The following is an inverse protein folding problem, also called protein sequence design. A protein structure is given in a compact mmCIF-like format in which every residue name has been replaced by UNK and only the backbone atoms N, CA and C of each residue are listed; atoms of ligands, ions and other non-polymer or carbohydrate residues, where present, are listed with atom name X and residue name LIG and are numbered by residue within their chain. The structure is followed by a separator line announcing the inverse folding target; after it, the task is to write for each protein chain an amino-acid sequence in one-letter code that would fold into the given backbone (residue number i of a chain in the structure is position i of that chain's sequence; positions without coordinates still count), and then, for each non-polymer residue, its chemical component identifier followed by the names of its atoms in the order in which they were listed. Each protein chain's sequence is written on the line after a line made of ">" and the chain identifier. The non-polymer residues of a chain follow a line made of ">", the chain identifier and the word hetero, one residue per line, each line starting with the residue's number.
data_IF_248331402402
#
_entry.id   IF_248331402402
#
_cell.length_a   1.000
_cell.length_b   1.000
_cell.length_c   1.000
_cell.angle_alpha   90.00
_cell.angle_beta   90.00
_cell.angle_gamma   90.00
#
_symmetry.space_group_name_H-M   'P 1'
#
loop_
_entity.id
_entity.type
_entity.pdbx_description
1 polymer ?
2 water ?
#
# COMPACT_ATOMS: atom_id res chain seq x y z
N UNK A 6 2.83 7.91 9.88
CA UNK A 6 1.77 7.78 8.88
C UNK A 6 1.92 6.48 8.08
N UNK A 7 3.10 6.27 7.48
CA UNK A 7 3.50 4.95 7.01
C UNK A 7 4.20 4.28 8.18
N UNK A 8 3.42 3.77 9.14
CA UNK A 8 3.98 3.25 10.38
C UNK A 8 3.65 1.79 10.65
N UNK A 9 3.17 1.06 9.65
CA UNK A 9 2.73 -0.32 9.84
C UNK A 9 3.49 -1.25 8.91
N UNK A 10 4.04 -2.32 9.47
CA UNK A 10 4.60 -3.40 8.68
C UNK A 10 3.60 -4.55 8.56
N UNK A 11 3.66 -5.25 7.43
CA UNK A 11 2.94 -6.50 7.23
C UNK A 11 3.89 -7.66 7.49
N UNK A 12 3.42 -8.66 8.24
CA UNK A 12 4.23 -9.83 8.57
C UNK A 12 3.50 -11.06 8.02
N UNK A 13 4.17 -11.75 7.08
CA UNK A 13 3.46 -12.72 6.26
C UNK A 13 3.16 -14.04 6.93
N UNK A 14 3.94 -14.43 7.93
CA UNK A 14 3.71 -15.71 8.60
C UNK A 14 4.02 -15.56 10.09
N UNK A 15 3.05 -15.82 10.92
CA UNK A 15 3.24 -16.04 12.37
C UNK A 15 2.52 -17.34 12.72
N UNK A 16 2.89 -17.96 13.84
CA UNK A 16 2.16 -19.16 14.26
C UNK A 16 0.71 -18.83 14.54
N UNK A 17 -0.19 -19.64 13.98
CA UNK A 17 -1.60 -19.26 14.03
C UNK A 17 -2.20 -19.43 15.42
N UNK A 18 -1.46 -20.04 16.36
CA UNK A 18 -1.97 -20.20 17.72
C UNK A 18 -1.62 -19.04 18.63
N UNK A 19 -0.66 -18.19 18.25
CA UNK A 19 -0.18 -17.12 19.12
C UNK A 19 -1.21 -16.01 19.28
N UNK A 20 -1.39 -15.54 20.52
CA UNK A 20 -2.27 -14.41 20.80
C UNK A 20 -1.60 -13.08 20.48
N UNK A 21 -2.41 -12.01 20.44
CA UNK A 21 -1.87 -10.66 20.26
C UNK A 21 -0.90 -10.28 21.37
N UNK A 22 -1.17 -10.73 22.60
CA UNK A 22 -0.22 -10.54 23.70
C UNK A 22 1.15 -11.12 23.35
N UNK A 23 1.18 -12.39 22.92
CA UNK A 23 2.44 -13.07 22.64
C UNK A 23 3.17 -12.49 21.43
N UNK A 24 2.44 -12.00 20.43
CA UNK A 24 3.09 -11.39 19.27
C UNK A 24 3.76 -10.09 19.68
N UNK A 25 3.06 -9.28 20.48
CA UNK A 25 3.67 -8.06 21.02
C UNK A 25 4.94 -8.38 21.79
N UNK A 26 4.90 -9.39 22.66
CA UNK A 26 6.09 -9.72 23.44
C UNK A 26 7.24 -10.13 22.53
N UNK A 27 6.96 -10.99 21.55
CA UNK A 27 8.02 -11.52 20.70
C UNK A 27 8.65 -10.41 19.87
N UNK A 28 7.83 -9.63 19.17
CA UNK A 28 8.38 -8.59 18.32
C UNK A 28 8.88 -7.41 19.13
N UNK A 29 8.27 -7.13 20.27
CA UNK A 29 8.83 -6.09 21.13
C UNK A 29 10.19 -6.49 21.69
N UNK A 30 10.46 -7.79 21.80
CA UNK A 30 11.75 -8.25 22.31
C UNK A 30 12.90 -7.84 21.41
N UNK A 31 12.68 -7.78 20.10
CA UNK A 31 13.77 -7.68 19.13
C UNK A 31 13.71 -6.41 18.31
N UNK A 32 12.74 -5.53 18.55
CA UNK A 32 12.69 -4.23 17.89
C UNK A 32 12.28 -3.16 18.90
N UNK A 33 12.56 -1.90 18.56
CA UNK A 33 12.20 -0.77 19.41
C UNK A 33 10.98 -0.03 18.87
N UNK A 34 10.26 0.62 19.79
CA UNK A 34 9.14 1.46 19.39
C UNK A 34 7.91 0.74 18.91
N UNK A 35 7.78 -0.56 19.19
CA UNK A 35 6.58 -1.27 18.79
C UNK A 35 5.41 -0.76 19.60
N UNK A 36 4.32 -0.46 18.92
CA UNK A 36 3.22 0.20 19.60
C UNK A 36 1.89 -0.52 19.48
N UNK A 37 1.69 -1.35 18.47
CA UNK A 37 0.47 -2.15 18.37
C UNK A 37 0.72 -3.35 17.47
N UNK A 38 -0.20 -4.29 17.53
CA UNK A 38 -0.18 -5.51 16.74
C UNK A 38 -1.63 -5.79 16.38
N UNK A 39 -1.95 -5.76 15.09
CA UNK A 39 -3.32 -5.92 14.62
C UNK A 39 -3.51 -7.34 14.10
N UNK A 40 -4.40 -8.09 14.74
CA UNK A 40 -4.60 -9.50 14.44
C UNK A 40 -6.00 -9.74 13.90
N UNK A 41 -6.12 -10.67 12.96
CA UNK A 41 -7.41 -11.19 12.51
C UNK A 41 -7.55 -12.63 12.97
N UNK A 42 -8.70 -12.98 13.53
CA UNK A 42 -8.89 -14.32 14.07
C UNK A 42 -9.76 -15.17 13.15
N UNK A 43 -9.41 -16.46 13.04
CA UNK A 43 -10.15 -17.45 12.24
C UNK A 43 -11.61 -17.48 12.68
N UNK A 44 -12.53 -16.95 11.87
CA UNK A 44 -13.94 -16.82 12.32
C UNK A 44 -14.54 -18.12 12.86
N UNK A 45 -14.02 -19.28 12.45
CA UNK A 45 -14.56 -20.55 12.89
C UNK A 45 -14.10 -20.95 14.29
N UNK A 46 -12.93 -20.48 14.74
CA UNK A 46 -12.63 -20.46 16.18
C UNK A 46 -11.84 -19.20 16.49
N UNK A 47 -12.49 -18.29 17.22
CA UNK A 47 -12.01 -16.92 17.40
C UNK A 47 -10.68 -16.89 18.15
N UNK A 48 -10.24 -18.04 18.65
CA UNK A 48 -9.05 -18.10 19.49
C UNK A 48 -7.76 -18.21 18.69
N UNK A 49 -7.82 -18.65 17.43
CA UNK A 49 -6.64 -18.71 16.57
C UNK A 49 -6.59 -17.51 15.63
N UNK A 50 -5.38 -17.16 15.19
CA UNK A 50 -5.19 -16.09 14.22
C UNK A 50 -5.04 -16.69 12.83
N UNK A 51 -5.03 -15.81 11.84
CA UNK A 51 -5.06 -16.20 10.43
C UNK A 51 -3.66 -16.34 9.82
N UNK A 52 -2.60 -16.33 10.62
CA UNK A 52 -1.29 -16.67 10.15
C UNK A 52 -0.47 -15.51 9.64
N UNK A 53 -0.98 -14.29 9.77
CA UNK A 53 -0.29 -13.06 9.43
C UNK A 53 -0.71 -12.01 10.45
N UNK A 54 -0.03 -10.86 10.46
CA UNK A 54 -0.43 -9.77 11.34
C UNK A 54 0.19 -8.46 10.84
N UNK A 55 -0.14 -7.38 11.53
CA UNK A 55 0.47 -6.10 11.27
C UNK A 55 1.17 -5.62 12.52
N UNK A 56 2.35 -5.07 12.32
CA UNK A 56 3.12 -4.44 13.38
C UNK A 56 2.96 -2.94 13.19
N UNK A 57 2.66 -2.23 14.28
CA UNK A 57 2.58 -0.77 14.27
C UNK A 57 3.69 -0.18 15.12
N UNK A 58 4.38 0.83 14.60
CA UNK A 58 5.44 1.48 15.36
C UNK A 58 5.05 2.93 15.63
N UNK A 59 5.79 3.59 16.53
CA UNK A 59 5.35 4.93 16.93
C UNK A 59 5.45 5.92 15.77
N UNK A 60 6.43 5.74 14.88
CA UNK A 60 6.52 6.56 13.69
C UNK A 60 7.09 5.70 12.56
N UNK A 61 7.29 6.34 11.40
CA UNK A 61 7.79 5.63 10.22
C UNK A 61 9.28 5.27 10.37
N UNK A 62 10.07 6.15 11.01
CA UNK A 62 11.46 5.83 11.41
C UNK A 62 11.54 4.49 12.07
N UNK A 63 10.78 4.35 13.16
CA UNK A 63 10.84 3.17 13.99
C UNK A 63 10.45 1.96 13.19
N UNK A 64 9.31 2.06 12.50
CA UNK A 64 8.87 0.99 11.63
C UNK A 64 9.94 0.67 10.60
N UNK A 65 10.65 1.69 10.13
CA UNK A 65 11.67 1.49 9.12
C UNK A 65 12.89 0.78 9.69
N UNK A 66 13.36 1.23 10.86
CA UNK A 66 14.45 0.54 11.55
C UNK A 66 14.07 -0.91 11.87
N UNK A 67 12.85 -1.12 12.35
CA UNK A 67 12.38 -2.46 12.66
C UNK A 67 12.39 -3.36 11.43
N UNK A 68 11.88 -2.86 10.29
CA UNK A 68 11.87 -3.67 9.08
C UNK A 68 13.27 -4.09 8.69
N UNK A 69 14.19 -3.13 8.55
CA UNK A 69 15.59 -3.44 8.28
C UNK A 69 16.09 -4.51 9.24
N UNK A 70 15.82 -4.32 10.53
CA UNK A 70 16.30 -5.23 11.56
C UNK A 70 15.74 -6.64 11.38
N UNK A 71 14.41 -6.76 11.30
CA UNK A 71 13.81 -8.07 11.08
C UNK A 71 14.23 -8.69 9.75
N UNK A 72 14.73 -7.89 8.80
CA UNK A 72 15.07 -8.42 7.48
C UNK A 72 16.52 -8.84 7.38
N UNK A 73 17.41 -8.17 8.13
CA UNK A 73 18.75 -8.66 8.41
C UNK A 73 18.68 -10.10 8.89
N UNK A 74 19.73 -10.87 8.65
CA UNK A 74 19.66 -12.13 9.36
C UNK A 74 20.00 -12.02 10.82
N UNK A 75 20.14 -10.79 11.32
CA UNK A 75 20.76 -10.57 12.62
C UNK A 75 19.92 -11.12 13.77
N UNK A 76 18.61 -11.30 13.57
CA UNK A 76 17.75 -11.85 14.62
C UNK A 76 16.59 -12.62 14.00
N UNK A 77 16.01 -13.52 14.79
CA UNK A 77 15.00 -14.48 14.34
C UNK A 77 13.72 -14.37 15.16
N UNK A 78 12.59 -14.20 14.49
CA UNK A 78 11.28 -14.29 15.13
C UNK A 78 10.49 -15.41 14.47
N UNK A 79 10.05 -16.37 15.30
CA UNK A 79 9.38 -17.61 14.92
C UNK A 79 9.79 -18.08 13.52
N UNK A 80 11.10 -18.14 13.30
CA UNK A 80 11.66 -18.80 12.14
C UNK A 80 11.88 -17.91 10.95
N UNK A 81 11.35 -16.68 10.98
CA UNK A 81 11.41 -15.76 9.83
C UNK A 81 10.91 -16.45 8.58
N UNK A 82 9.72 -17.04 8.68
CA UNK A 82 9.22 -17.89 7.61
C UNK A 82 8.71 -17.05 6.45
N UNK A 83 8.11 -15.91 6.76
CA UNK A 83 7.50 -15.07 5.76
C UNK A 83 8.24 -13.75 5.71
N UNK A 84 7.87 -12.97 4.71
CA UNK A 84 8.45 -11.67 4.47
C UNK A 84 7.86 -10.63 5.43
N UNK A 85 8.65 -9.61 5.74
CA UNK A 85 8.16 -8.42 6.44
C UNK A 85 8.15 -7.27 5.45
N UNK A 86 6.94 -6.78 5.16
CA UNK A 86 6.72 -5.77 4.13
C UNK A 86 6.11 -4.52 4.75
N UNK A 87 6.37 -3.38 4.12
CA UNK A 87 5.57 -2.19 4.40
C UNK A 87 4.10 -2.52 4.19
N UNK A 88 3.24 -1.95 5.03
CA UNK A 88 1.82 -2.12 4.81
C UNK A 88 1.39 -1.25 3.64
N UNK A 89 0.44 -1.76 2.87
CA UNK A 89 -0.08 -1.08 1.70
C UNK A 89 -1.36 -0.38 2.09
N UNK A 90 -1.44 0.95 2.04
CA UNK A 90 -2.68 1.62 2.48
C UNK A 90 -3.84 1.34 1.55
N UNK A 91 -3.57 1.13 0.25
CA UNK A 91 -4.63 0.72 -0.67
C UNK A 91 -5.33 -0.52 -0.13
N UNK A 92 -4.55 -1.43 0.46
CA UNK A 92 -5.07 -2.73 0.83
C UNK A 92 -5.90 -2.68 2.11
N UNK A 93 -5.61 -1.74 3.01
CA UNK A 93 -6.35 -1.66 4.28
C UNK A 93 -6.70 -0.21 4.57
N UNK A 94 -7.85 0.27 4.04
CA UNK A 94 -8.17 1.71 4.11
C UNK A 94 -8.26 2.29 5.51
N UNK A 95 -9.47 2.40 6.07
CA UNK A 95 -9.66 3.08 7.37
C UNK A 95 -11.11 3.07 7.87
N UNK A 99 -13.49 12.02 6.02
CA UNK A 99 -12.59 11.11 5.34
C UNK A 99 -12.80 11.11 3.83
N UNK A 100 -12.18 12.05 3.13
CA UNK A 100 -12.28 12.15 1.67
C UNK A 100 -10.93 11.74 1.09
N UNK A 101 -10.81 10.46 0.78
CA UNK A 101 -9.54 10.00 0.26
C UNK A 101 -9.44 10.30 -1.24
N UNK A 102 -8.21 10.27 -1.74
CA UNK A 102 -7.87 10.97 -2.96
C UNK A 102 -8.27 10.13 -4.17
N UNK A 103 -9.08 10.71 -5.05
CA UNK A 103 -9.50 10.04 -6.27
C UNK A 103 -8.93 10.71 -7.53
N UNK A 104 -7.73 11.26 -7.44
CA UNK A 104 -7.08 11.95 -8.54
C UNK A 104 -5.74 11.29 -8.78
N UNK A 105 -5.50 10.85 -10.01
CA UNK A 105 -4.20 10.28 -10.38
C UNK A 105 -3.33 11.33 -11.04
N UNK A 106 -2.06 11.39 -10.64
CA UNK A 106 -1.07 12.19 -11.35
C UNK A 106 -0.28 11.24 -12.24
N UNK A 107 -0.25 11.53 -13.55
CA UNK A 107 0.36 10.63 -14.54
C UNK A 107 1.49 11.36 -15.26
N UNK A 108 2.67 10.77 -15.24
CA UNK A 108 3.82 11.39 -15.90
C UNK A 108 4.39 10.45 -16.96
N UNK A 109 5.33 10.97 -17.76
CA UNK A 109 5.97 10.20 -18.83
C UNK A 109 4.99 9.98 -19.98
N UNK A 110 4.36 11.07 -20.40
CA UNK A 110 3.37 11.03 -21.46
C UNK A 110 4.06 11.28 -22.79
N UNK A 111 3.93 10.32 -23.70
CA UNK A 111 4.52 10.42 -25.01
C UNK A 111 4.01 11.64 -25.76
N UNK A 112 4.79 12.03 -26.78
CA UNK A 112 4.46 13.16 -27.64
C UNK A 112 3.04 13.08 -28.20
N UNK A 113 2.64 11.89 -28.66
CA UNK A 113 1.38 11.71 -29.38
C UNK A 113 0.17 11.49 -28.46
N UNK A 114 0.31 11.59 -27.15
CA UNK A 114 -0.78 11.26 -26.23
C UNK A 114 -1.68 12.48 -26.07
N UNK A 115 -2.97 12.30 -26.30
CA UNK A 115 -3.94 13.38 -26.21
C UNK A 115 -4.79 13.21 -24.96
N UNK A 116 -5.55 14.26 -24.64
CA UNK A 116 -6.54 14.12 -23.57
C UNK A 116 -7.55 13.03 -23.91
N UNK A 117 -7.91 12.88 -25.19
CA UNK A 117 -8.87 11.85 -25.57
C UNK A 117 -8.31 10.45 -25.34
N UNK A 118 -7.10 10.18 -25.84
CA UNK A 118 -6.45 8.88 -25.62
C UNK A 118 -6.36 8.58 -24.13
N UNK A 119 -6.05 9.59 -23.31
CA UNK A 119 -6.06 9.38 -21.87
C UNK A 119 -7.46 9.00 -21.38
N UNK A 120 -8.51 9.58 -21.96
CA UNK A 120 -9.86 9.26 -21.52
C UNK A 120 -10.20 7.82 -21.84
N UNK A 121 -9.86 7.38 -23.05
CA UNK A 121 -10.19 6.02 -23.46
C UNK A 121 -9.48 5.00 -22.58
N UNK A 122 -8.19 5.22 -22.32
CA UNK A 122 -7.41 4.25 -21.56
C UNK A 122 -7.86 4.17 -20.11
N UNK A 123 -8.19 5.31 -19.51
CA UNK A 123 -8.49 5.32 -18.09
C UNK A 123 -9.97 5.14 -17.81
N UNK A 124 -10.82 5.23 -18.83
CA UNK A 124 -12.25 5.04 -18.64
C UNK A 124 -12.59 3.59 -18.36
N UNK A 125 -11.66 2.67 -18.67
CA UNK A 125 -11.89 1.24 -18.42
C UNK A 125 -12.17 0.95 -16.96
N UNK A 126 -11.71 1.81 -16.05
CA UNK A 126 -11.67 1.48 -14.64
C UNK A 126 -12.71 2.20 -13.81
N UNK A 127 -13.46 3.12 -14.40
CA UNK A 127 -14.52 3.81 -13.68
C UNK A 127 -14.76 5.18 -14.27
N UNK A 128 -15.83 5.82 -13.81
CA UNK A 128 -16.26 7.08 -14.40
C UNK A 128 -15.24 8.19 -14.13
N UNK A 129 -14.68 8.75 -15.21
CA UNK A 129 -13.81 9.92 -15.14
C UNK A 129 -14.63 11.20 -15.01
N UNK A 130 -14.19 12.09 -14.12
CA UNK A 130 -14.80 13.42 -14.04
C UNK A 130 -14.09 14.43 -14.92
N UNK A 131 -12.78 14.28 -15.10
CA UNK A 131 -11.97 15.20 -15.88
C UNK A 131 -10.61 14.57 -16.15
N UNK A 132 -10.13 14.75 -17.37
CA UNK A 132 -8.74 14.51 -17.71
C UNK A 132 -8.15 15.86 -18.06
N UNK A 133 -7.03 16.20 -17.44
CA UNK A 133 -6.33 17.45 -17.69
C UNK A 133 -4.89 17.12 -18.07
N UNK A 134 -4.56 17.26 -19.35
CA UNK A 134 -3.19 17.02 -19.78
C UNK A 134 -2.42 18.32 -19.81
N UNK A 135 -1.18 18.26 -19.34
CA UNK A 135 -0.21 19.33 -19.49
C UNK A 135 0.82 18.90 -20.54
N UNK A 136 2.05 19.38 -20.43
CA UNK A 136 3.06 19.06 -21.44
C UNK A 136 3.21 17.55 -21.54
N UNK A 137 3.78 16.91 -20.52
CA UNK A 137 4.00 15.46 -20.51
C UNK A 137 3.47 14.82 -19.23
N UNK A 138 2.46 15.42 -18.62
CA UNK A 138 1.86 14.80 -17.45
C UNK A 138 0.40 15.21 -17.41
N UNK A 139 -0.38 14.51 -16.60
CA UNK A 139 -1.81 14.75 -16.62
C UNK A 139 -2.40 14.42 -15.26
N UNK A 140 -3.54 15.05 -14.99
CA UNK A 140 -4.35 14.78 -13.80
C UNK A 140 -5.60 14.05 -14.25
N UNK A 141 -5.93 12.95 -13.56
CA UNK A 141 -7.06 12.11 -13.92
C UNK A 141 -7.99 12.03 -12.72
N UNK A 142 -9.15 12.66 -12.83
CA UNK A 142 -10.14 12.76 -11.76
C UNK A 142 -11.14 11.63 -11.88
N UNK A 143 -11.16 10.74 -10.91
CA UNK A 143 -12.13 9.66 -10.88
C UNK A 143 -13.32 10.03 -10.02
N UNK A 144 -14.51 9.60 -10.46
CA UNK A 144 -15.71 9.75 -9.66
C UNK A 144 -15.54 9.15 -8.27
N UNK A 145 -14.93 7.97 -8.17
CA UNK A 145 -14.74 7.36 -6.86
C UNK A 145 -13.32 6.84 -6.73
N UNK A 146 -12.90 6.67 -5.47
CA UNK A 146 -11.52 6.27 -5.18
C UNK A 146 -11.21 4.90 -5.75
N UNK A 147 -12.20 4.00 -5.76
CA UNK A 147 -11.99 2.64 -6.21
C UNK A 147 -11.57 2.59 -7.68
N UNK A 148 -11.92 3.62 -8.46
CA UNK A 148 -11.61 3.64 -9.87
C UNK A 148 -10.18 4.08 -10.06
N UNK A 149 -9.79 5.11 -9.31
CA UNK A 149 -8.38 5.49 -9.23
C UNK A 149 -7.52 4.33 -8.76
N UNK A 150 -7.91 3.66 -7.66
CA UNK A 150 -7.13 2.51 -7.18
C UNK A 150 -6.94 1.48 -8.27
N UNK A 151 -8.01 1.16 -9.01
CA UNK A 151 -7.90 0.17 -10.09
C UNK A 151 -7.06 0.70 -11.25
N UNK A 152 -7.27 1.96 -11.64
CA UNK A 152 -6.50 2.48 -12.76
C UNK A 152 -5.02 2.42 -12.46
N UNK A 153 -4.63 2.92 -11.28
CA UNK A 153 -3.22 2.93 -10.93
C UNK A 153 -2.64 1.52 -10.86
N UNK A 154 -3.37 0.57 -10.28
CA UNK A 154 -2.82 -0.77 -10.13
C UNK A 154 -2.60 -1.41 -11.48
N UNK A 155 -3.51 -1.18 -12.42
CA UNK A 155 -3.43 -1.85 -13.71
C UNK A 155 -2.56 -1.09 -14.71
N UNK A 156 -2.45 0.23 -14.60
CA UNK A 156 -1.79 1.01 -15.63
C UNK A 156 -0.36 1.40 -15.29
N UNK A 157 0.02 1.36 -14.01
CA UNK A 157 1.34 1.87 -13.64
C UNK A 157 2.45 1.12 -14.38
N UNK A 158 3.39 1.86 -14.95
CA UNK A 158 4.45 1.26 -15.73
C UNK A 158 4.05 0.76 -17.10
N UNK A 159 2.77 0.82 -17.47
CA UNK A 159 2.33 0.30 -18.75
C UNK A 159 2.73 1.22 -19.89
N UNK A 160 2.75 0.66 -21.09
CA UNK A 160 3.11 1.43 -22.27
C UNK A 160 1.90 2.18 -22.79
N UNK A 161 2.05 3.48 -22.93
CA UNK A 161 1.12 4.31 -23.68
C UNK A 161 1.92 4.97 -24.80
N UNK A 162 1.52 4.71 -26.04
CA UNK A 162 2.15 5.31 -27.23
C UNK A 162 3.68 5.26 -27.19
N UNK A 163 4.23 4.15 -26.71
CA UNK A 163 5.66 4.00 -26.61
C UNK A 163 6.29 4.42 -25.29
N UNK A 164 5.53 5.04 -24.38
CA UNK A 164 6.11 5.51 -23.14
C UNK A 164 5.56 4.74 -21.96
N UNK A 165 6.43 4.41 -21.02
CA UNK A 165 6.04 3.73 -19.79
C UNK A 165 5.54 4.80 -18.82
N UNK A 166 4.28 4.77 -18.53
CA UNK A 166 3.73 5.86 -17.73
C UNK A 166 3.88 5.50 -16.28
N UNK A 167 3.95 6.53 -15.45
CA UNK A 167 4.18 6.41 -14.01
C UNK A 167 3.10 7.19 -13.29
N UNK A 168 2.53 6.57 -12.26
CA UNK A 168 1.25 6.99 -11.71
C UNK A 168 1.38 7.07 -10.20
N UNK A 169 1.06 8.23 -9.63
CA UNK A 169 0.87 8.37 -8.20
C UNK A 169 -0.50 9.00 -7.96
N UNK A 170 -1.00 8.79 -6.75
CA UNK A 170 -2.06 9.65 -6.23
C UNK A 170 -1.57 11.09 -6.15
N UNK A 171 -2.40 12.02 -6.61
CA UNK A 171 -2.00 13.41 -6.66
C UNK A 171 -1.86 13.99 -5.25
N UNK A 172 -0.91 14.89 -5.08
CA UNK A 172 -0.86 15.64 -3.84
C UNK A 172 -2.04 16.62 -3.82
N UNK A 173 -2.90 16.57 -2.82
CA UNK A 173 -4.00 17.54 -2.77
C UNK A 173 -3.46 18.92 -2.47
N UNK A 174 -4.02 19.98 -3.06
CA UNK A 174 -3.50 21.33 -2.82
C UNK A 174 -3.79 21.82 -1.42
N UNK A 175 -4.78 21.23 -0.75
CA UNK A 175 -5.08 21.50 0.65
C UNK A 175 -3.85 21.36 1.56
#
# INVERSE_FOLDING_TARGET
>A
GSHMASNNRLFVGSIPKSKTKEQILEEFSKVTEGLTDVILYHQPDDKKKNRGFCFLEYEDHKTAAQARRRLMSGKVKVWGNVGTVEWADPIEDPDPEVMAKVKVLFVRNLANTVTEEILEKAFSQFGKLERVKKLKDYAFIHFDERDGAVKAMEEMNGKDLEGENIEIVFAKPPDQKRKERKAQRQAAKNQMY
#
